data_IF_279921166607
#
_entry.id   IF_279921166607
#
_cell.length_a   1.000
_cell.length_b   1.000
_cell.length_c   1.000
_cell.angle_alpha   90.00
_cell.angle_beta   90.00
_cell.angle_gamma   90.00
#
_symmetry.space_group_name_H-M   'P 1'
#
loop_
_entity.id
_entity.type
_entity.pdbx_description
1 polymer ?
#
# COMPACT_ATOMS: atom_id res chain seq x y z
N UNK A 1 13.09 16.60 -3.19
CA UNK A 1 13.41 15.76 -4.13
C UNK A 1 12.94 14.18 -3.31
N UNK A 2 11.52 13.78 -4.26
CA UNK A 2 11.32 12.48 -3.78
C UNK A 2 11.71 11.33 -4.38
N UNK A 3 12.25 10.16 -3.22
CA UNK A 3 13.29 9.12 -3.43
C UNK A 3 12.67 7.66 -3.34
N UNK A 4 12.73 6.47 -3.89
CA UNK A 4 12.43 5.32 -3.49
C UNK A 4 13.56 4.99 -2.34
N UNK A 5 14.24 5.95 -1.83
CA UNK A 5 14.67 5.15 -0.23
C UNK A 5 16.35 4.19 -0.92
N UNK A 6 17.04 4.16 -2.33
CA UNK A 6 18.00 3.88 -2.29
C UNK A 6 18.97 4.45 -1.67
N UNK A 7 19.85 3.69 -1.37
CA UNK A 7 20.89 4.08 -0.31
C UNK A 7 22.03 5.20 -1.27
N UNK A 8 22.34 4.85 -2.18
CA UNK A 8 22.95 5.47 -2.96
C UNK A 8 22.79 7.14 -3.14
N UNK A 9 20.87 6.93 -3.28
CA UNK A 9 20.10 7.88 -3.78
C UNK A 9 20.62 9.32 -2.27
N UNK A 10 19.73 8.18 -1.10
CA UNK A 10 19.79 9.39 0.30
C UNK A 10 21.14 9.09 0.30
N UNK A 11 22.21 8.69 0.23
CA UNK A 11 23.39 9.74 0.24
C UNK A 11 23.98 10.37 -0.86
N UNK A 12 24.05 10.69 -1.91
CA UNK A 12 23.80 11.87 -3.24
C UNK A 12 22.93 13.06 -2.19
N UNK A 13 21.57 12.54 -2.12
CA UNK A 13 21.17 13.89 -1.58
C UNK A 13 21.26 14.56 -0.71
N UNK A 14 22.37 13.51 0.51
CA UNK A 14 22.67 14.29 1.72
C UNK A 14 23.73 14.82 1.82
N UNK A 15 25.03 14.33 1.00
CA UNK A 15 26.31 15.20 0.47
C UNK A 15 25.62 16.12 -0.45
N UNK A 16 24.84 17.01 -1.21
CA UNK A 16 24.45 17.54 -1.73
C UNK A 16 23.20 18.69 -0.94
N UNK A 17 22.94 18.29 0.19
CA UNK A 17 21.88 19.56 1.39
C UNK A 17 20.74 19.34 0.14
N UNK A 18 20.55 18.41 -0.32
CA UNK A 18 19.03 18.30 -0.78
C UNK A 18 17.82 18.28 0.01
N UNK A 19 17.19 18.64 0.35
CA UNK A 19 15.76 17.64 0.88
C UNK A 19 15.25 16.53 0.43
N UNK A 20 15.12 15.34 1.19
CA UNK A 20 14.55 14.57 0.96
C UNK A 20 13.13 14.16 1.15
N UNK A 21 12.26 13.41 0.23
CA UNK A 21 10.87 12.90 1.17
C UNK A 21 10.89 11.75 0.16
N UNK A 22 10.98 10.47 1.08
CA UNK A 22 10.53 9.31 0.57
C UNK A 22 9.51 8.92 0.38
N UNK A 23 9.32 8.02 -1.15
CA UNK A 23 8.18 7.92 -1.20
C UNK A 23 6.77 7.42 -0.27
N UNK A 24 6.10 8.20 -0.33
CA UNK A 24 4.38 7.14 0.76
C UNK A 24 4.61 5.69 0.27
N UNK A 25 4.10 5.51 -0.71
CA UNK A 25 4.17 3.90 -1.30
C UNK A 25 5.12 3.30 -0.96
N UNK A 26 5.88 3.92 -1.09
CA UNK A 26 7.59 2.42 -0.58
C UNK A 26 7.64 2.43 0.85
N UNK A 27 7.01 3.18 1.76
CA UNK A 27 7.12 3.85 2.83
C UNK A 27 5.99 2.56 3.68
N UNK A 28 4.79 2.71 3.06
CA UNK A 28 4.08 2.07 3.58
C UNK A 28 4.22 0.44 3.58
N UNK A 29 4.83 0.15 1.95
CA UNK A 29 5.03 -1.56 1.67
C UNK A 29 6.25 -2.01 2.93
N UNK A 30 7.00 -1.17 2.77
CA UNK A 30 7.59 -1.20 3.95
C UNK A 30 7.22 -1.81 5.57
N UNK A 31 6.22 -0.84 5.62
CA UNK A 31 5.66 -1.04 7.45
C UNK A 31 4.71 -2.30 6.90
N UNK A 32 4.36 -2.45 6.41
CA UNK A 32 3.47 -4.06 6.34
C UNK A 32 4.73 -4.93 6.03
N UNK A 33 5.65 -4.91 5.00
CA UNK A 33 7.00 -6.22 5.33
C UNK A 33 7.25 -6.05 6.79
N UNK A 34 7.44 -4.84 7.51
CA UNK A 34 7.62 -5.36 8.81
C UNK A 34 6.85 -5.82 9.58
N UNK A 35 5.46 -5.43 9.45
CA UNK A 35 4.08 -5.52 10.16
C UNK A 35 3.84 -6.96 10.35
N UNK A 36 4.25 -7.96 8.90
CA UNK A 36 3.92 -9.09 9.04
C UNK A 36 4.97 -10.37 9.07
N UNK A 37 6.28 -9.77 9.93
CA UNK A 37 7.65 -10.44 9.88
C UNK A 37 6.92 -11.53 11.53
N UNK A 38 6.52 -12.67 11.70
CA UNK A 38 5.92 -13.36 12.46
C UNK A 38 6.39 -14.85 11.67
N UNK A 39 6.72 -15.52 12.39
CA UNK A 39 6.89 -17.04 12.14
C UNK A 39 5.83 -18.20 11.97
N UNK A 40 4.58 -17.70 12.42
CA UNK A 40 3.37 -18.08 12.08
C UNK A 40 2.56 -17.42 11.06
N UNK A 41 3.06 -16.42 10.26
CA UNK A 41 2.89 -15.99 9.19
C UNK A 41 3.44 -16.46 8.38
N UNK A 42 4.41 -16.60 8.41
CA UNK A 42 5.47 -17.14 7.10
C UNK A 42 4.97 -18.51 7.10
N UNK A 43 4.96 -19.39 8.08
CA UNK A 43 4.12 -20.64 8.06
C UNK A 43 2.78 -20.70 7.02
N UNK A 44 2.13 -20.24 7.73
CA UNK A 44 0.52 -19.79 6.86
C UNK A 44 0.26 -19.79 6.02
N UNK A 45 1.13 -18.48 5.10
CA UNK A 45 1.74 -18.48 3.68
C UNK A 45 2.40 -19.41 2.93
N UNK A 46 3.39 -19.98 3.63
CA UNK A 46 4.20 -21.19 3.00
C UNK A 46 3.17 -22.50 2.59
N UNK A 47 2.26 -22.34 3.34
CA UNK A 47 0.91 -23.74 3.23
C UNK A 47 -0.11 -22.82 1.93
N UNK A 48 -0.48 -21.82 2.32
CA UNK A 48 -1.08 -21.44 0.98
C UNK A 48 -0.30 -21.12 -0.45
N UNK A 49 0.68 -20.82 -0.34
CA UNK A 49 2.00 -20.88 -2.09
C UNK A 49 1.80 -21.99 -2.39
N UNK A 50 2.05 -23.42 -1.71
CA UNK A 50 2.20 -24.63 -1.68
C UNK A 50 1.02 -25.18 -2.08
N UNK A 51 -0.16 -25.24 -1.53
CA UNK A 51 -1.29 -25.12 -1.93
C UNK A 51 -1.96 -24.88 -3.22
N UNK A 52 -1.83 -23.33 -3.44
CA UNK A 52 -2.42 -22.66 -4.79
C UNK A 52 -0.85 -23.25 -5.83
N UNK A 53 0.00 -23.66 -5.16
CA UNK A 53 0.93 -24.32 -6.69
C UNK A 53 0.19 -25.09 -6.84
N UNK A 54 -0.24 -26.54 -6.33
CA UNK A 54 -0.38 -27.85 -6.26
C UNK A 54 -2.17 -27.89 -7.33
N UNK A 55 -2.97 -26.52 -7.44
CA UNK A 55 -3.64 -26.27 -8.41
C UNK A 55 -3.30 -25.49 -9.59
N UNK A 56 -2.35 -24.79 -9.58
CA UNK A 56 -1.76 -24.36 -10.47
C UNK A 56 -0.98 -25.41 -12.22
N UNK A 57 0.15 -26.04 -11.04
CA UNK A 57 0.30 -27.27 -11.79
C UNK A 57 -0.50 -28.47 -12.18
N UNK A 58 -1.58 -28.38 -11.71
CA UNK A 58 -2.58 -29.75 -12.07
C UNK A 58 -4.04 -29.10 -12.79
N UNK A 59 -4.30 -29.85 -14.24
CA UNK A 59 -5.39 -29.66 -14.96
C UNK A 59 -6.55 -30.30 -14.15
N UNK A 60 -6.42 -32.09 -13.70
CA UNK A 60 -6.80 -32.23 -13.12
C UNK A 60 -7.52 -31.60 -11.73
N UNK A 61 -6.62 -30.97 -10.77
CA UNK A 61 -7.39 -30.23 -9.42
C UNK A 61 -7.84 -28.80 -10.03
N UNK A 62 -8.05 -28.60 -11.32
CA UNK A 62 -8.34 -27.10 -11.36
C UNK A 62 -9.56 -27.31 -12.11
N UNK A 63 -10.08 -28.26 -12.62
CA UNK A 63 -11.61 -29.31 -12.91
C UNK A 63 -11.89 -29.60 -11.82
N UNK A 64 -11.90 -30.08 -11.06
CA UNK A 64 -11.92 -31.04 -9.76
C UNK A 64 -12.75 -29.68 -8.82
N UNK A 65 -11.85 -28.70 -8.87
CA UNK A 65 -12.06 -27.34 -8.05
C UNK A 65 -13.21 -26.51 -8.84
N UNK A 66 -13.18 -26.51 -10.46
CA UNK A 66 -14.63 -26.27 -10.18
C UNK A 66 -15.69 -26.62 -10.63
N UNK A 67 -15.88 -28.25 -10.00
CA UNK A 67 -17.20 -28.69 -9.82
C UNK A 67 -17.64 -28.63 -8.69
N UNK A 68 -16.50 -28.43 -7.87
CA UNK A 68 -16.73 -28.46 -6.26
C UNK A 68 -17.20 -26.82 -5.72
N UNK A 69 -16.83 -25.99 -6.49
CA UNK A 69 -17.26 -24.30 -6.46
C UNK A 69 -18.81 -24.54 -7.53
N UNK A 70 -18.91 -24.92 -8.51
CA UNK A 70 -20.34 -25.31 -9.02
C UNK A 70 -21.53 -25.84 -7.57
N UNK A 71 -21.15 -27.11 -7.05
CA UNK A 71 -22.15 -27.45 -6.10
C UNK A 71 -21.84 -26.71 -5.03
N UNK A 72 -20.75 -25.96 -4.27
CA UNK A 72 -20.85 -25.04 -3.42
C UNK A 72 -21.45 -24.20 -3.49
N UNK A 73 -21.92 -23.47 -4.59
CA UNK A 73 -22.05 -21.92 -5.31
C UNK A 73 -21.21 -20.78 -5.48
N UNK A 74 -19.88 -20.92 -4.95
CA UNK A 74 -18.84 -20.18 -4.73
C UNK A 74 -18.59 -19.82 -6.37
N UNK A 75 -18.24 -18.40 -6.47
CA UNK A 75 -17.73 -17.81 -7.70
C UNK A 75 -16.64 -18.94 -8.20
N UNK A 76 -16.61 -19.14 -9.74
CA UNK A 76 -15.89 -19.96 -10.16
C UNK A 76 -14.35 -18.70 -10.49
N UNK A 77 -13.63 -18.46 -9.81
CA UNK A 77 -12.26 -18.08 -9.80
C UNK A 77 -11.48 -19.39 -9.97
N UNK A 78 -9.99 -18.88 -10.51
CA UNK A 78 -9.00 -18.93 -10.09
C UNK A 78 -8.23 -18.73 -8.95
N UNK A 79 -7.26 -19.60 -8.85
CA UNK A 79 -6.35 -19.36 -7.38
C UNK A 79 -5.15 -17.97 -8.19
N UNK A 80 -4.70 -17.50 -7.43
CA UNK A 80 -3.91 -16.52 -7.76
C UNK A 80 -2.54 -16.91 -6.63
N UNK A 81 -1.38 -16.96 -8.09
CA UNK A 81 0.09 -16.90 -7.21
C UNK A 81 0.78 -15.47 -6.86
N UNK A 82 1.50 -15.64 -5.50
CA UNK A 82 1.89 -14.41 -5.31
C UNK A 82 3.28 -14.48 -6.15
N UNK A 83 3.69 -13.17 -7.21
CA UNK A 83 4.88 -12.34 -7.30
C UNK A 83 5.80 -11.96 -6.13
N UNK A 84 6.83 -12.19 -6.43
CA UNK A 84 7.66 -11.73 -5.12
C UNK A 84 7.94 -10.45 -4.94
N UNK A 85 7.53 -9.51 -5.86
CA UNK A 85 7.80 -8.11 -6.20
C UNK A 85 7.39 -7.38 -5.39
N UNK A 86 5.67 -7.59 -5.13
CA UNK A 86 5.14 -6.75 -4.30
C UNK A 86 4.04 -7.19 -3.12
N UNK A 87 4.36 -6.37 -2.26
CA UNK A 87 3.01 -6.93 -1.22
C UNK A 87 1.38 -7.48 -1.08
N UNK A 88 0.96 -6.65 -2.12
CA UNK A 88 -0.27 -6.51 -3.07
C UNK A 88 -0.74 -7.55 -3.64
N UNK A 89 0.26 -8.32 -3.98
CA UNK A 89 -0.19 -9.76 -4.79
C UNK A 89 0.21 -10.65 -3.77
N UNK A 90 1.09 -10.57 -2.63
CA UNK A 90 0.73 -11.33 -1.21
C UNK A 90 -0.82 -11.79 -0.80
N UNK A 91 -1.34 -10.05 -0.99
CA UNK A 91 -2.87 -10.16 -0.14
C UNK A 91 -3.83 -10.55 -1.18
N UNK A 92 -3.95 -10.06 -2.78
CA UNK A 92 -4.52 -10.85 -3.16
C UNK A 92 -4.88 -12.48 -3.49
N UNK A 93 -3.53 -13.20 -3.87
CA UNK A 93 -3.49 -14.93 -2.91
C UNK A 93 -3.90 -14.91 -2.17
N UNK A 94 -3.90 -14.23 -0.85
CA UNK A 94 -4.93 -15.07 0.86
C UNK A 94 -5.80 -14.61 0.46
N UNK A 95 -6.69 -13.45 -0.56
CA UNK A 95 -7.95 -13.02 -0.37
C UNK A 95 -8.93 -14.19 -0.77
N UNK A 96 -7.99 -14.34 -2.20
CA UNK A 96 -8.59 -15.16 -3.55
C UNK A 96 -9.11 -16.65 -2.77
N UNK A 97 -7.46 -17.05 -1.82
CA UNK A 97 -7.92 -18.19 -1.24
C UNK A 97 -8.44 -18.73 -0.32
N UNK A 98 -8.80 -17.80 0.80
CA UNK A 98 -10.08 -17.53 1.74
C UNK A 98 -11.32 -17.62 0.97
N UNK A 99 -11.45 -16.89 -0.01
CA UNK A 99 -12.89 -16.99 -1.00
C UNK A 99 -13.05 -18.18 -1.11
N UNK A 100 -12.21 -19.10 -1.70
CA UNK A 100 -12.01 -20.55 -2.12
C UNK A 100 -11.79 -21.78 -1.59
N UNK A 101 -11.51 -21.08 -0.20
CA UNK A 101 -10.82 -22.05 1.09
C UNK A 101 -11.93 -23.49 1.20
N UNK A 102 -13.12 -23.48 0.63
CA UNK A 102 -13.70 -24.49 1.01
C UNK A 102 -13.80 -25.78 -0.15
N UNK A 103 -13.43 -25.10 -1.48
CA UNK A 103 -13.34 -25.92 -2.54
C UNK A 103 -11.61 -26.03 -2.53
N UNK A 104 -11.08 -25.66 -2.15
CA UNK A 104 -9.34 -26.19 -1.96
C UNK A 104 -9.24 -27.04 -1.10
N UNK A 105 -10.00 -27.32 0.24
CA UNK A 105 -9.98 -28.27 1.12
C UNK A 105 -10.67 -29.47 1.11
N UNK A 106 -11.93 -29.30 0.07
CA UNK A 106 -12.64 -30.42 -0.39
C UNK A 106 -11.36 -31.43 -1.31
N UNK A 107 -11.04 -30.50 -2.44
CA UNK A 107 -10.15 -30.92 -3.82
C UNK A 107 -9.33 -31.51 -2.64
N UNK A 108 -8.26 -30.87 -2.17
CA UNK A 108 -6.71 -31.57 -1.63
C UNK A 108 -7.10 -32.98 -0.40
N UNK A 109 -8.48 -32.57 -0.03
CA UNK A 109 -8.43 -33.76 1.39
C UNK A 109 -8.85 -35.26 0.54
N UNK A 110 -9.62 -34.93 -0.44
CA UNK A 110 -10.47 -35.97 -1.21
C UNK A 110 -8.90 -36.86 -2.11
N UNK A 111 -7.81 -36.13 -2.34
CA UNK A 111 -6.56 -36.88 -3.02
C UNK A 111 -5.42 -37.28 -1.70
N UNK A 112 -5.19 -38.31 -2.01
CA UNK A 112 -4.40 -38.71 -0.80
C UNK A 112 -2.96 -38.18 -0.81
N UNK A 113 -2.35 -37.91 -2.23
CA UNK A 113 -1.14 -37.01 -2.59
C UNK A 113 -0.83 -36.15 -1.88
N UNK A 114 -1.82 -35.23 -2.01
CA UNK A 114 -2.04 -33.71 -1.69
C UNK A 114 -2.76 -33.42 -0.02
N UNK A 115 -3.17 -34.44 0.26
CA UNK A 115 -3.76 -34.35 1.36
C UNK A 115 -2.93 -33.43 2.44
N UNK A 116 -1.79 -33.29 2.80
CA UNK A 116 -1.14 -32.90 3.41
C UNK A 116 -0.82 -31.47 3.26
N UNK A 117 -1.14 -31.27 2.06
CA UNK A 117 -1.60 -29.47 1.74
C UNK A 117 -2.85 -28.78 2.41
N UNK A 118 -3.47 -29.78 2.66
CA UNK A 118 -4.90 -28.83 3.37
C UNK A 118 -4.39 -28.23 4.45
N UNK A 119 -4.99 -26.61 4.84
CA UNK A 119 -4.57 -25.68 5.48
C UNK A 119 -4.91 -26.45 6.96
N UNK A 120 -4.20 -26.18 7.80
CA UNK A 120 -5.23 -25.86 9.23
C UNK A 120 -6.64 -25.07 9.41
N UNK A 121 -6.92 -25.09 10.60
CA UNK A 121 -7.67 -24.47 11.09
C UNK A 121 -6.62 -22.71 11.23
N UNK A 122 -5.32 -22.71 12.35
CA UNK A 122 -4.54 -21.99 12.60
C UNK A 122 -3.83 -21.19 11.49
N UNK A 123 -3.73 -22.00 10.52
CA UNK A 123 -3.16 -21.41 9.15
C UNK A 123 -4.30 -20.48 8.58
N UNK A 124 -5.73 -20.70 8.50
CA UNK A 124 -6.67 -20.37 8.17
C UNK A 124 -6.95 -18.68 9.08
N UNK A 125 -7.01 -19.20 10.06
CA UNK A 125 -7.51 -17.69 11.56
C UNK A 125 -6.20 -16.63 10.83
N UNK A 126 -4.70 -17.21 10.88
CA UNK A 126 -3.62 -16.55 10.48
C UNK A 126 -3.61 -15.54 9.35
N UNK A 127 -4.09 -16.71 8.14
CA UNK A 127 -4.54 -15.69 6.83
C UNK A 127 -5.60 -14.56 6.65
N UNK A 128 -6.52 -15.10 7.34
CA UNK A 128 -7.73 -14.22 7.89
C UNK A 128 -7.42 -13.20 8.61
N UNK A 129 -6.32 -12.97 9.69
CA UNK A 129 -5.74 -12.16 10.70
C UNK A 129 -5.05 -11.03 9.72
N UNK A 130 -4.38 -11.63 8.71
CA UNK A 130 -3.62 -10.61 8.00
C UNK A 130 -4.46 -9.98 6.38
N UNK A 131 -5.07 -10.88 6.32
CA UNK A 131 -6.23 -9.81 5.19
C UNK A 131 -6.95 -8.74 5.57
N UNK A 132 -7.31 -9.03 6.86
CA UNK A 132 -8.02 -7.78 7.55
C UNK A 132 -7.57 -6.88 7.92
N UNK A 133 -6.35 -7.12 8.39
CA UNK A 133 -5.25 -6.14 8.60
C UNK A 133 -5.02 -5.04 7.94
N UNK A 134 -4.75 -5.76 6.39
CA UNK A 134 -3.62 -5.43 4.89
C UNK A 134 -4.44 -4.65 4.25
N UNK A 135 -5.57 -5.60 3.98
CA UNK A 135 -6.20 -5.06 2.50
C UNK A 135 -6.82 -4.15 2.72
N UNK A 136 -7.15 -3.27 3.70
CA UNK A 136 -7.48 -1.73 3.41
C UNK A 136 -6.74 -0.56 2.87
N UNK A 137 -5.21 -1.17 2.71
CA UNK A 137 -4.52 -0.30 2.69
C UNK A 137 -3.72 -0.55 1.31
N UNK A 138 -3.86 -1.60 1.20
CA UNK A 138 -3.50 -1.82 -0.74
C UNK A 138 -4.69 -0.36 -1.49
N UNK A 139 -5.55 -0.29 -1.68
CA UNK A 139 -5.95 1.04 -2.46
C UNK A 139 -4.85 2.30 -1.87
N UNK A 140 -4.40 2.75 -0.95
CA UNK A 140 -3.53 3.91 -0.58
C UNK A 140 -1.96 3.53 -0.90
N UNK A 141 -1.67 2.46 -1.39
CA UNK A 141 -0.43 1.69 -2.26
C UNK A 141 -0.84 2.33 -3.75
N UNK A 142 -1.74 1.90 -4.14
CA UNK A 142 -2.03 2.15 -5.55
C UNK A 142 -2.44 3.99 -5.99
N UNK A 143 -3.16 4.23 -4.74
CA UNK A 143 -3.36 5.79 -4.71
C UNK A 143 -1.58 6.38 -3.90
N UNK A 144 -1.20 7.38 -4.05
CA UNK A 144 -0.15 8.09 -3.23
C UNK A 144 1.14 6.94 -3.80
N UNK A 145 1.43 6.02 -4.43
CA UNK A 145 2.38 5.74 -5.41
C UNK A 145 2.04 6.47 -6.73
N UNK A 146 1.15 7.21 -7.12
CA UNK A 146 1.18 7.56 -8.39
C UNK A 146 1.75 8.64 -9.04
N UNK A 147 2.57 8.95 -9.98
CA UNK A 147 3.19 10.16 -10.36
C UNK A 147 2.55 11.53 -10.71
N UNK A 148 1.66 11.15 -11.06
CA UNK A 148 0.48 12.20 -11.76
C UNK A 148 -0.35 13.34 -11.10
N UNK A 149 -0.20 13.29 -9.60
CA UNK A 149 -1.13 13.92 -9.03
C UNK A 149 -0.29 14.57 -7.71
N UNK A 150 -0.33 15.70 -7.05
CA UNK A 150 0.08 16.32 -5.97
C UNK A 150 0.05 15.21 -4.70
N UNK A 151 0.65 14.30 -4.04
CA UNK A 151 0.43 13.24 -3.31
C UNK A 151 0.90 13.91 -2.25
N UNK A 152 1.90 14.73 -1.44
CA UNK A 152 2.41 14.99 -0.54
C UNK A 152 1.30 15.81 0.77
N UNK A 153 0.38 16.74 0.29
CA UNK A 153 -0.66 17.30 1.11
C UNK A 153 -1.26 16.00 1.73
N UNK A 154 -2.05 14.92 0.54
CA UNK A 154 -2.78 13.56 1.23
C UNK A 154 -2.10 12.75 2.67
N UNK A 155 -0.36 13.09 2.53
CA UNK A 155 0.27 12.12 3.58
C UNK A 155 -0.16 12.85 5.21
N UNK A 156 -0.91 13.99 5.50
CA UNK A 156 -1.85 13.89 6.93
C UNK A 156 -2.78 13.28 7.12
N UNK A 157 -3.86 14.04 5.89
CA UNK A 157 -4.94 12.95 6.44
C UNK A 157 -4.60 11.08 5.81
N UNK A 158 -4.51 10.82 5.73
CA UNK A 158 -4.13 9.97 4.99
C UNK A 158 -3.45 9.01 7.02
N UNK A 159 -2.42 9.33 7.01
CA UNK A 159 -1.49 9.26 8.47
C UNK A 159 -2.82 9.23 9.72
N UNK A 160 -3.78 10.33 9.53
CA UNK A 160 -4.94 10.65 10.89
C UNK A 160 -6.21 9.19 10.51
N UNK A 161 -6.29 9.37 8.81
CA UNK A 161 -7.26 7.89 8.88
C UNK A 161 -6.61 6.50 8.88
N UNK A 162 -5.57 6.54 9.49
CA UNK A 162 -4.81 4.88 9.98
C UNK A 162 -4.84 4.74 11.33
N UNK A 163 -4.61 6.21 11.78
CA UNK A 163 -4.47 6.37 13.04
C UNK A 163 -6.14 5.85 13.86
N UNK A 164 -6.91 6.33 13.43
CA UNK A 164 -8.63 6.64 13.48
C UNK A 164 -9.45 5.74 13.03
N UNK A 165 -9.10 4.91 11.92
CA UNK A 165 -10.11 3.84 11.53
C UNK A 165 -9.27 2.63 11.10
N UNK A 166 -8.51 2.91 9.77
CA UNK A 166 -8.03 1.79 9.29
C UNK A 166 -6.97 1.03 10.46
N UNK A 167 -6.17 1.47 10.91
CA UNK A 167 -5.20 0.63 11.91
C UNK A 167 -5.54 0.79 13.31
N UNK A 168 -6.54 0.98 13.61
CA UNK A 168 -6.85 1.04 15.01
C UNK A 168 -7.37 0.11 15.48
N UNK A 169 -6.91 -0.60 16.51
CA UNK A 169 -7.43 -2.30 17.14
C UNK A 169 -9.08 -2.14 17.30
N UNK A 170 -9.85 -3.18 16.71
CA UNK A 170 -11.18 -3.12 16.80
C UNK A 170 -11.13 -4.13 18.25
N UNK A 171 -12.26 -4.23 19.11
CA UNK A 171 -12.38 -5.08 20.35
C UNK A 171 -13.01 -6.58 19.47
N UNK A 172 -13.38 -6.67 18.25
CA UNK A 172 -13.58 -7.65 17.57
C UNK A 172 -12.18 -8.11 16.48
N UNK A 173 -11.02 -7.74 16.83
CA UNK A 173 -9.98 -8.07 16.26
C UNK A 173 -9.31 -9.14 17.03
N UNK A 174 -9.07 -9.97 15.87
CA UNK A 174 -7.53 -11.44 16.49
C UNK A 174 -6.67 -10.58 17.20
N UNK A 175 -6.10 -11.24 18.16
CA UNK A 175 -4.63 -10.03 18.38
C UNK A 175 -3.62 -10.82 17.41
N UNK A 176 -3.60 -11.33 16.54
CA UNK A 176 -2.63 -10.94 15.93
C UNK A 176 -2.99 -9.78 14.81
N UNK A 177 -4.28 -9.80 14.60
CA UNK A 177 -4.47 -8.05 13.60
C UNK A 177 -3.94 -7.01 14.83
N UNK A 178 -4.39 -6.93 15.46
CA UNK A 178 -4.00 -5.58 16.51
C UNK A 178 -2.61 -5.76 16.28
N UNK A 179 -1.86 -6.95 16.58
CA UNK A 179 -0.40 -6.92 16.20
C UNK A 179 -0.12 -6.44 14.93
N UNK A 180 -0.69 -6.51 14.09
CA UNK A 180 0.03 -6.41 12.69
C UNK A 180 -0.63 -4.93 12.49
N UNK A 181 -1.76 -4.21 12.91
CA UNK A 181 -1.99 -3.06 13.00
C UNK A 181 -1.41 -1.93 13.66
N UNK A 182 -0.87 -2.51 14.99
CA UNK A 182 0.22 -1.76 16.01
C UNK A 182 1.54 -1.79 15.10
N UNK A 183 2.09 -2.60 15.12
CA UNK A 183 3.57 -2.59 14.18
C UNK A 183 3.15 -1.72 13.02
N UNK A 184 2.63 -2.03 11.95
CA UNK A 184 2.28 -1.18 10.88
C UNK A 184 2.40 0.34 11.31
N UNK A 185 1.62 0.83 12.15
CA UNK A 185 1.59 2.14 12.65
C UNK A 185 2.80 2.69 13.28
N UNK A 186 2.96 1.65 14.40
CA UNK A 186 4.31 2.52 15.03
C UNK A 186 5.54 2.68 13.65
N UNK A 187 5.42 2.08 12.60
CA UNK A 187 6.48 2.22 11.95
C UNK A 187 6.45 3.34 11.02
N UNK A 188 4.88 3.69 10.73
CA UNK A 188 4.81 5.05 9.99
C UNK A 188 4.49 6.06 11.31
N UNK A 189 5.10 6.17 12.20
CA UNK A 189 4.72 6.86 13.29
C UNK A 189 6.42 7.40 13.30
N UNK A 190 7.09 6.68 13.62
CA UNK A 190 8.74 6.75 13.71
C UNK A 190 9.44 7.39 12.38
N UNK A 191 8.98 6.78 10.92
CA UNK A 191 9.56 7.54 9.87
C UNK A 191 8.84 8.68 9.63
N UNK A 192 7.87 9.26 10.08
CA UNK A 192 6.66 10.88 9.98
C UNK A 192 7.52 11.43 11.13
N UNK A 193 8.14 10.94 12.57
CA UNK A 193 8.09 11.97 13.35
C UNK A 193 9.01 12.89 13.53
N UNK A 194 10.30 13.01 11.84
CA UNK A 194 10.99 13.62 12.00
C UNK A 194 10.82 15.51 11.56
N UNK A 195 10.85 16.35 12.45
CA UNK A 195 10.17 17.61 12.73
C UNK A 195 10.93 18.26 11.01
N UNK A 196 11.78 17.78 10.47
CA UNK A 196 11.70 18.90 9.00
C UNK A 196 10.48 18.24 8.01
N UNK A 197 10.52 16.82 8.74
CA UNK A 197 9.87 16.51 7.59
C UNK A 197 7.82 16.89 7.56
N UNK A 198 8.21 16.87 8.81
CA UNK A 198 6.52 17.04 9.85
C UNK A 198 6.20 18.91 9.24
N UNK A 199 7.09 19.72 9.18
CA UNK A 199 7.12 21.03 8.79
C UNK A 199 6.74 21.28 7.20
N UNK A 200 7.48 20.15 6.52
CA UNK A 200 6.97 20.18 5.28
C UNK A 200 5.80 19.58 4.88
N UNK A 201 5.12 18.68 5.41
CA UNK A 201 3.66 18.00 5.88
C UNK A 201 2.95 19.10 5.98
N UNK A 202 3.09 19.49 7.16
CA UNK A 202 2.28 20.98 7.57
C UNK A 202 2.04 22.12 6.70
N UNK A 203 2.85 22.40 5.85
CA UNK A 203 3.55 23.49 5.11
C UNK A 203 2.47 23.03 3.38
N UNK A 204 2.28 22.08 3.26
CA UNK A 204 1.86 21.27 2.10
C UNK A 204 0.12 21.23 2.42
N UNK A 205 -0.02 20.56 3.65
CA UNK A 205 -1.70 20.75 4.05
C UNK A 205 -2.35 22.09 4.12
N UNK A 206 -1.39 22.71 4.08
CA UNK A 206 -1.69 24.52 4.64
C UNK A 206 -2.29 24.71 3.09
N UNK A 207 -1.00 24.94 2.71
CA UNK A 207 -1.53 24.99 0.81
C UNK A 207 -2.40 24.52 0.00
N UNK A 208 -2.90 23.36 0.53
CA UNK A 208 -4.06 22.03 -0.33
C UNK A 208 -5.36 23.19 0.42
N UNK A 209 -6.08 23.42 -0.79
CA UNK A 209 -7.54 24.06 0.04
C UNK A 209 -8.39 23.09 0.77
N UNK A 210 -8.02 22.20 0.28
CA UNK A 210 -8.88 20.77 0.61
C UNK A 210 -8.46 20.36 1.98
N UNK A 211 -7.43 20.51 2.45
CA UNK A 211 -7.06 20.49 4.07
C UNK A 211 -6.51 21.47 5.10
N UNK A 212 -5.68 22.41 4.36
CA UNK A 212 -5.78 23.67 5.04
C UNK A 212 -5.42 22.95 6.46
N UNK A 213 -5.85 23.71 7.04
CA UNK A 213 -5.71 23.73 9.07
C UNK A 213 -6.20 22.33 9.75
N UNK A 214 -7.08 21.48 9.18
CA UNK A 214 -7.55 20.37 9.67
C UNK A 214 -7.04 19.58 10.16
N UNK A 215 -5.83 19.07 9.27
CA UNK A 215 -4.94 17.64 10.34
C UNK A 215 -2.94 18.46 10.43
N UNK A 216 -3.43 19.68 10.54
CA UNK A 216 -2.12 20.50 11.43
C UNK A 216 -2.43 20.62 13.11
N UNK A 217 -1.38 19.88 13.70
CA UNK A 217 -1.49 20.40 14.83
C UNK A 217 -2.13 21.37 16.11
N UNK A 218 -3.43 21.68 16.22
CA UNK A 218 -3.39 22.87 16.76
C UNK A 218 -2.41 24.19 17.24
N UNK A 219 -1.26 23.65 17.84
CA UNK A 219 -0.42 24.51 18.30
C UNK A 219 0.35 25.07 17.78
N UNK A 220 0.56 23.99 16.78
CA UNK A 220 1.76 24.40 14.92
C UNK A 220 0.45 25.03 14.58
N UNK A 221 -0.49 25.53 14.08
CA UNK A 221 -1.28 26.25 12.88
C UNK A 221 -0.71 27.39 12.78
N UNK A 222 -0.54 28.59 14.03
CA UNK A 222 -0.30 29.86 13.75
C UNK A 222 1.47 30.42 13.48
N UNK A 223 2.33 29.23 13.73
CA UNK A 223 3.83 29.32 13.46
C UNK A 223 3.61 29.00 11.69
N UNK A 224 3.26 28.20 11.23
CA UNK A 224 2.99 27.60 9.66
C UNK A 224 2.61 28.45 9.39
N UNK A 225 1.26 29.50 9.69
CA UNK A 225 0.59 30.24 8.52
C UNK A 225 1.96 31.14 8.39
N UNK A 226 2.39 32.43 10.10
CA UNK A 226 3.35 32.99 9.94
C UNK A 226 4.50 33.00 8.84
N UNK A 227 4.86 31.42 9.20
CA UNK A 227 6.38 30.97 7.93
C UNK A 227 5.85 31.08 6.45
N UNK A 228 4.55 30.66 6.42
CA UNK A 228 3.55 30.98 5.18
C UNK A 228 3.60 31.97 4.11
N UNK A 229 3.65 33.16 5.33
CA UNK A 229 3.07 34.59 4.79
C UNK A 229 4.68 35.10 4.54
N UNK A 230 5.71 34.86 5.45
CA UNK A 230 6.85 35.15 5.38
C UNK A 230 7.65 34.61 4.09
N UNK A 231 7.49 33.21 4.15
CA UNK A 231 7.89 32.82 2.51
C UNK A 231 7.48 33.82 1.26
N UNK A 232 6.24 33.55 1.29
CA UNK A 232 5.22 34.37 0.36
C UNK A 232 6.01 35.78 0.01
N UNK A 233 5.82 36.81 1.20
CA UNK A 233 6.71 37.96 0.85
C UNK A 233 8.22 38.11 0.60
N UNK A 234 8.86 36.96 0.51
CA UNK A 234 10.54 36.59 0.46
C UNK A 234 10.39 36.11 -1.17
N UNK A 235 9.49 35.96 -2.08
CA UNK A 235 9.00 35.86 -3.47
C UNK A 235 9.58 36.77 -4.31
N UNK A 236 10.34 36.80 -4.58
CA UNK A 236 10.73 37.53 -5.94
C UNK A 236 9.32 37.95 -6.87
N UNK A 237 8.86 38.82 -7.12
CA UNK A 237 7.22 39.30 -7.78
C UNK A 237 7.71 38.66 -9.14
N UNK A 238 6.42 38.23 -9.57
CA UNK A 238 6.47 37.35 -11.05
C UNK A 238 7.03 38.65 -12.18
N UNK A 239 7.96 37.85 -12.45
CA UNK A 239 8.25 39.03 -13.72
C UNK A 239 7.04 38.99 -15.10
N UNK A 240 6.79 40.02 -15.18
CA UNK A 240 5.71 40.40 -16.24
C UNK A 240 6.84 39.84 -17.80
N UNK A 241 7.06 38.80 -18.09
CA UNK A 241 7.33 38.68 -19.40
C UNK A 241 6.47 37.99 -19.97
N UNK A 242 4.97 39.33 -20.41
CA UNK A 242 4.27 39.25 -21.10
C UNK A 242 4.97 39.60 -22.78
N UNK A 243 5.77 38.80 -23.21
CA UNK A 243 5.73 38.82 -24.54
C UNK A 243 5.07 38.68 -25.79
N UNK A 244 4.14 38.63 -26.56
CA UNK A 244 3.24 37.86 -26.91
C UNK A 244 4.15 36.88 -28.10
N UNK A 245 3.80 35.62 -27.47
CA UNK A 245 4.23 34.79 -28.81
C UNK A 245 3.19 34.59 -29.84
N UNK A 246 3.49 34.60 -31.20
CA UNK A 246 2.51 34.54 -31.93
C UNK A 246 2.30 32.95 -32.46
N UNK A 247 0.77 32.98 -33.10
CA UNK A 247 0.62 31.28 -33.12
C UNK A 247 1.60 30.85 -34.02
N UNK A 248 2.20 29.98 -33.43
CA UNK A 248 2.79 28.79 -34.12
C UNK A 248 1.87 26.84 -33.83
N UNK A 249 1.79 27.08 -35.71
CA UNK A 249 1.24 26.17 -35.75
C UNK A 249 0.96 24.65 -34.72
N UNK A 250 -0.59 23.85 -35.18
CA UNK A 250 -0.73 22.49 -34.23
C UNK A 250 0.45 21.54 -34.77
N UNK A 251 1.08 20.78 -34.51
CA UNK A 251 1.65 19.73 -34.44
C UNK A 251 0.79 18.55 -34.02
N UNK A 252 -0.46 17.96 -35.04
CA UNK A 252 -0.45 16.87 -34.10
C UNK A 252 -0.05 15.45 -33.54
N UNK A 253 -0.57 15.78 -32.51
CA UNK A 253 -0.11 14.25 -31.35
C UNK A 253 -0.54 13.04 -32.23
N UNK A 254 0.84 12.41 -32.54
CA UNK A 254 0.43 10.85 -33.61
C UNK A 254 0.52 10.22 -31.83
N UNK A 255 -0.10 9.25 -31.75
CA UNK A 255 -0.61 8.60 -30.43
C UNK A 255 0.60 7.18 -30.34
N UNK A 256 1.57 7.53 -29.04
CA UNK A 256 2.24 6.14 -28.58
C UNK A 256 1.51 5.17 -28.55
N UNK A 257 1.23 4.22 -29.78
CA UNK A 257 1.18 2.53 -29.51
C UNK A 257 2.02 2.18 -27.81
N UNK A 258 1.24 1.62 -27.13
CA UNK A 258 1.37 0.85 -25.88
C UNK A 258 1.63 -0.49 -26.56
N UNK A 259 2.49 -1.49 -26.75
CA UNK A 259 2.74 -2.57 -26.51
C UNK A 259 3.31 -2.93 -25.60
N UNK A 260 2.45 -4.28 -25.06
CA UNK A 260 2.89 -5.23 -23.75
C UNK A 260 3.96 -6.26 -23.88
N UNK A 261 4.97 -5.86 -22.95
CA UNK A 261 5.13 -7.45 -22.18
C UNK A 261 5.32 -7.08 -20.82
#
# INVERSE_FOLDING_TARGET
MTTDSGSNMIKALKDNAWPNLQCFGHRLHNAIENGVKDPRIDRAIGVCKKAVSAFSYSWKKRRDMSEVQAELGLPTHQLITESLTRWGSRQRMIERFLEQEKAVVRVLGSDKKSRHLVPTWQDLDVLESINRAVKPLQEFTDALSGESYVSVSYIKPVLHLFKTSLLQPEEEDAELTKTIKGKIMRYLDDKYSDPVKDELLDMSSLVDPRFRTTYIDPDKVEPVKKRAVAEMMSLPAPANNSTPQQPGTAVQRSPCNLSPI
#
